data_IF_823448289878
#
_entry.id   IF_823448289878
#
_cell.length_a   1.000
_cell.length_b   1.000
_cell.length_c   1.000
_cell.angle_alpha   90.00
_cell.angle_beta   90.00
_cell.angle_gamma   90.00
#
_symmetry.space_group_name_H-M   'P 1'
#
loop_
_entity.id
_entity.type
_entity.pdbx_description
1 polymer ?
#
# COMPACT_ATOMS: atom_id res chain seq x y z
N UNK A 1 -1.00 -28.88 15.53
CA UNK A 1 -0.80 -27.49 14.92
C UNK A 1 -1.36 -26.52 15.33
N UNK A 2 -0.75 -25.74 15.49
CA UNK A 2 -1.12 -24.03 15.94
C UNK A 2 -1.77 -23.79 14.56
N UNK A 3 -1.66 -23.88 13.48
CA UNK A 3 -2.65 -23.30 12.28
C UNK A 3 -4.05 -23.81 12.31
N UNK A 4 -3.91 -25.41 13.04
CA UNK A 4 -5.48 -26.20 13.22
C UNK A 4 -6.19 -25.67 14.25
N UNK A 5 -5.58 -25.40 15.11
CA UNK A 5 -5.80 -25.31 16.51
C UNK A 5 -6.85 -23.77 16.19
N UNK A 6 -6.60 -23.06 15.13
CA UNK A 6 -6.50 -21.25 15.44
C UNK A 6 -8.19 -21.19 14.40
N UNK A 7 -8.62 -22.81 14.56
CA UNK A 7 -9.47 -23.22 13.46
C UNK A 7 -11.15 -23.06 14.24
N UNK A 8 -11.05 -22.87 15.44
CA UNK A 8 -12.12 -23.27 16.37
C UNK A 8 -12.84 -21.93 16.93
N UNK A 9 -12.10 -20.75 16.07
CA UNK A 9 -12.57 -19.23 16.40
C UNK A 9 -12.60 -18.63 14.80
N UNK A 10 -13.46 -17.89 14.33
CA UNK A 10 -13.68 -16.89 13.49
C UNK A 10 -12.55 -16.39 13.33
N UNK A 11 -11.58 -16.09 12.02
CA UNK A 11 -11.28 -15.18 11.29
C UNK A 11 -10.84 -13.99 12.16
N UNK A 12 -12.03 -13.73 11.54
CA UNK A 12 -12.66 -12.10 12.03
C UNK A 12 -13.11 -11.98 13.30
N UNK A 13 -13.14 -12.68 14.22
CA UNK A 13 -13.49 -12.53 15.73
C UNK A 13 -12.46 -11.88 16.52
N UNK A 14 -11.50 -12.10 16.10
CA UNK A 14 -10.47 -11.06 16.95
C UNK A 14 -10.05 -9.64 15.32
N UNK A 15 -10.85 -8.79 15.85
CA UNK A 15 -10.16 -7.67 14.22
C UNK A 15 -8.76 -7.26 14.18
N UNK A 16 -8.59 -7.29 15.43
CA UNK A 16 -6.79 -6.47 15.55
C UNK A 16 -5.97 -7.53 14.68
N UNK A 17 -6.11 -8.98 15.57
CA UNK A 17 -5.37 -10.49 14.59
C UNK A 17 -5.33 -10.23 13.43
N UNK A 18 -6.70 -10.35 12.66
CA UNK A 18 -7.21 -10.27 11.36
C UNK A 18 -6.57 -8.85 10.32
N UNK A 19 -6.57 -7.73 11.32
CA UNK A 19 -5.74 -6.55 10.34
C UNK A 19 -4.23 -6.73 10.34
N UNK A 20 -3.85 -7.67 11.00
CA UNK A 20 -2.01 -7.77 11.30
C UNK A 20 -1.67 -8.48 10.23
N UNK A 21 -2.78 -9.86 9.83
CA UNK A 21 -2.31 -10.35 8.87
C UNK A 21 -2.69 -10.47 7.77
N UNK A 22 -3.96 -9.60 7.72
CA UNK A 22 -4.47 -9.28 6.03
C UNK A 22 -3.17 -7.96 5.76
N UNK A 23 -3.17 -7.10 6.44
CA UNK A 23 -2.05 -6.37 6.14
C UNK A 23 -0.85 -6.42 5.87
N UNK A 24 -0.19 -7.50 6.72
CA UNK A 24 1.29 -8.06 6.39
C UNK A 24 1.33 -9.44 5.07
N UNK A 25 0.15 -9.81 4.85
CA UNK A 25 -0.08 -10.77 3.82
C UNK A 25 -0.47 -10.19 2.24
N UNK A 26 -0.92 -8.73 2.37
CA UNK A 26 -1.72 -8.01 1.05
C UNK A 26 -0.33 -7.71 0.93
N UNK A 27 0.78 -6.41 1.87
CA UNK A 27 1.91 -6.30 1.04
C UNK A 27 2.95 -6.99 0.77
N UNK A 28 2.80 -8.34 1.70
CA UNK A 28 3.84 -9.28 0.91
C UNK A 28 3.92 -9.79 -0.04
N UNK A 29 2.34 -9.81 -0.30
CA UNK A 29 2.11 -10.54 -1.48
C UNK A 29 1.93 -9.34 -2.70
N UNK A 30 1.96 -8.59 -2.51
CA UNK A 30 2.09 -7.39 -3.75
C UNK A 30 3.58 -6.89 -3.56
N UNK A 31 4.60 -7.31 -2.77
CA UNK A 31 5.83 -7.12 -2.57
C UNK A 31 6.65 -8.31 -3.87
N UNK A 32 6.17 -9.22 -3.07
CA UNK A 32 6.13 -10.67 -4.27
C UNK A 32 6.29 -10.60 -5.93
N UNK A 33 4.45 -10.17 -5.87
CA UNK A 33 4.09 -9.72 -7.00
C UNK A 33 5.22 -9.05 -7.77
N UNK A 34 5.67 -7.59 -7.28
CA UNK A 34 6.36 -6.76 -8.02
C UNK A 34 7.56 -7.19 -8.09
N UNK A 35 8.45 -8.44 -7.33
CA UNK A 35 9.70 -8.99 -7.52
C UNK A 35 9.52 -9.83 -8.45
N UNK A 36 8.19 -10.70 -8.77
CA UNK A 36 8.73 -11.51 -9.67
C UNK A 36 8.99 -11.13 -10.91
N UNK A 37 7.62 -9.63 -11.06
CA UNK A 37 7.69 -9.38 -12.37
C UNK A 37 8.41 -8.31 -13.30
N UNK A 38 9.56 -7.92 -11.92
CA UNK A 38 11.06 -7.28 -12.22
C UNK A 38 12.14 -9.02 -12.74
N UNK A 39 12.16 -9.60 -12.12
CA UNK A 39 12.68 -11.02 -12.49
C UNK A 39 12.21 -11.46 -14.15
N UNK A 40 10.96 -11.61 -14.42
CA UNK A 40 10.36 -12.07 -15.47
C UNK A 40 10.25 -11.05 -16.51
N UNK A 41 10.65 -9.96 -16.52
CA UNK A 41 11.15 -9.01 -17.25
C UNK A 41 12.45 -9.15 -17.70
N UNK A 42 13.43 -9.63 -17.03
CA UNK A 42 15.11 -9.43 -17.15
C UNK A 42 15.23 -8.19 -16.86
N UNK A 43 15.04 -7.55 -15.82
CA UNK A 43 15.40 -6.05 -15.50
C UNK A 43 16.50 -6.31 -14.72
N UNK A 44 17.58 -5.48 -14.52
CA UNK A 44 18.75 -5.72 -13.19
C UNK A 44 17.70 -5.67 -11.95
N UNK A 45 18.82 -6.57 -11.13
CA UNK A 45 18.15 -6.94 -9.48
C UNK A 45 18.54 -5.53 -8.63
N UNK A 46 18.55 -4.50 -9.23
CA UNK A 46 18.73 -3.13 -8.74
C UNK A 46 17.83 -2.99 -8.32
N UNK A 47 16.43 -2.92 -9.23
CA UNK A 47 15.24 -2.67 -9.37
C UNK A 47 14.72 -3.65 -8.15
N UNK A 48 14.83 -4.20 -7.62
CA UNK A 48 14.56 -4.97 -6.37
C UNK A 48 14.20 -4.02 -5.14
N UNK A 49 15.44 -2.81 -5.14
CA UNK A 49 15.67 -2.28 -4.69
C UNK A 49 13.83 -0.89 -4.50
N UNK A 50 13.70 -0.45 -5.37
CA UNK A 50 12.78 0.39 -5.33
C UNK A 50 11.49 -0.12 -4.64
N UNK A 51 11.41 -1.39 -4.95
CA UNK A 51 10.60 -2.17 -5.23
C UNK A 51 9.93 -2.42 -3.33
N UNK A 52 11.02 -2.46 -2.92
CA UNK A 52 11.05 -3.08 -1.44
C UNK A 52 11.16 -1.51 -0.63
N UNK A 53 11.85 -0.41 -1.14
CA UNK A 53 11.05 0.86 -0.86
C UNK A 53 9.47 1.45 -0.53
N UNK A 54 9.22 0.74 -1.73
CA UNK A 54 7.92 1.38 -1.65
C UNK A 54 6.71 -0.11 -0.94
N UNK A 55 7.37 -0.99 -0.86
CA UNK A 55 6.67 -1.83 0.00
C UNK A 55 6.66 -1.20 2.00
N UNK A 56 7.84 -0.82 1.73
CA UNK A 56 7.92 -0.86 2.90
C UNK A 56 7.46 1.00 3.41
N UNK A 57 7.92 2.15 2.50
CA UNK A 57 6.77 2.85 2.48
C UNK A 57 5.01 3.02 2.56
N UNK A 58 4.70 1.94 1.52
CA UNK A 58 3.26 1.83 1.67
C UNK A 58 2.46 0.78 2.88
N UNK A 59 3.42 0.19 3.83
CA UNK A 59 3.27 -0.64 4.64
C UNK A 59 3.18 0.46 5.52
N UNK A 60 4.26 1.24 5.71
CA UNK A 60 4.03 2.74 6.49
C UNK A 60 3.02 3.64 6.70
N UNK A 61 2.47 3.93 5.33
CA UNK A 61 1.30 5.22 5.21
C UNK A 61 0.15 4.24 5.10
N UNK A 62 -0.18 3.03 4.90
CA UNK A 62 -1.37 2.39 5.79
C UNK A 62 -1.31 2.01 6.96
N UNK A 63 -0.34 1.83 7.72
CA UNK A 63 -0.59 1.60 9.43
C UNK A 63 -1.33 3.10 9.58
N UNK A 64 -0.36 4.46 9.26
CA UNK A 64 -0.69 5.84 9.69
C UNK A 64 -2.56 5.85 9.27
N UNK A 65 -2.88 5.17 8.13
CA UNK A 65 -4.35 5.55 7.47
C UNK A 65 -5.28 4.71 8.93
N UNK A 66 -4.71 3.53 8.95
CA UNK A 66 -5.27 2.75 10.27
C UNK A 66 -5.73 2.98 11.41
N UNK A 67 -4.55 3.83 11.64
CA UNK A 67 -5.09 4.76 12.71
C UNK A 67 -6.20 6.12 12.98
N UNK A 68 -6.17 6.85 11.79
CA UNK A 68 -6.44 7.76 10.96
C UNK A 68 -8.36 7.19 11.62
N UNK A 69 -8.23 5.69 10.38
CA UNK A 69 -9.66 4.94 10.18
C UNK A 69 -10.28 4.69 11.37
N UNK A 70 -9.11 4.24 12.77
CA UNK A 70 -9.93 4.22 13.99
C UNK A 70 -10.78 5.39 14.81
N UNK A 71 -10.05 6.47 14.30
CA UNK A 71 -10.54 7.91 15.15
C UNK A 71 -11.70 8.05 14.35
N UNK A 72 -12.05 7.92 13.13
CA UNK A 72 -13.35 8.61 12.33
C UNK A 72 -14.51 7.15 12.61
N UNK A 73 -14.57 6.11 12.64
CA UNK A 73 -15.26 5.17 12.10
C UNK A 73 -16.66 5.61 12.40
N UNK A 74 -16.28 5.54 13.79
CA UNK A 74 -17.38 5.98 14.97
C UNK A 74 -17.89 7.65 14.33
N UNK A 75 -17.29 8.51 13.54
CA UNK A 75 -17.97 9.76 13.50
C UNK A 75 -19.68 9.89 12.98
N UNK A 76 -19.97 10.92 12.34
CA UNK A 76 -20.57 11.47 11.80
C UNK A 76 -20.56 10.76 10.17
N UNK A 77 -21.36 10.90 9.30
CA UNK A 77 -21.05 9.71 8.23
C UNK A 77 -20.47 10.88 7.60
N UNK A 78 -21.12 12.48 7.44
CA UNK A 78 -19.93 13.27 6.49
C UNK A 78 -18.60 13.83 6.94
N UNK A 79 -18.20 13.55 8.28
CA UNK A 79 -16.85 13.86 8.84
C UNK A 79 -16.04 12.09 8.42
N UNK A 80 -16.61 11.02 8.30
CA UNK A 80 -15.83 9.86 8.54
C UNK A 80 -15.15 9.69 6.68
N UNK A 81 -16.62 10.22 5.99
CA UNK A 81 -15.84 10.11 4.18
C UNK A 81 -15.18 11.24 4.15
N UNK A 82 -15.66 12.47 4.46
CA UNK A 82 -14.74 13.53 4.16
C UNK A 82 -13.31 13.52 4.79
N UNK A 83 -13.07 13.11 5.93
CA UNK A 83 -11.76 12.65 6.44
C UNK A 83 -10.92 11.23 5.52
N UNK A 84 -11.68 10.55 5.38
CA UNK A 84 -10.75 9.17 4.74
C UNK A 84 -10.66 9.72 3.26
N UNK A 85 -11.33 10.72 2.20
CA UNK A 85 -11.24 10.96 1.44
C UNK A 85 -9.66 11.82 1.21
N UNK A 86 -9.96 13.28 2.39
CA UNK A 86 -9.03 14.00 2.24
C UNK A 86 -7.69 12.87 2.57
N UNK A 87 -7.38 11.71 3.68
CA UNK A 87 -6.41 11.05 3.81
C UNK A 87 -6.07 10.04 2.75
N UNK A 88 -6.83 9.38 2.05
CA UNK A 88 -6.63 8.59 1.11
C UNK A 88 -5.98 9.70 -0.12
N UNK A 89 -6.38 10.74 -0.22
CA UNK A 89 -5.98 11.57 -1.30
C UNK A 89 -4.24 12.35 -1.17
N UNK A 90 -4.02 12.39 0.42
CA UNK A 90 -2.73 12.89 0.98
C UNK A 90 -1.81 11.65 1.14
N UNK A 91 -2.29 10.24 1.29
CA UNK A 91 -1.14 9.12 1.47
C UNK A 91 -1.24 8.99 0.36
N UNK A 92 -1.80 8.82 -0.70
CA UNK A 92 -1.69 8.26 -2.13
C UNK A 92 -0.63 9.44 -3.19
N UNK A 93 -0.74 11.06 -2.40
CA UNK A 93 0.18 12.03 -3.21
C UNK A 93 1.69 11.45 -2.44
N UNK A 94 1.81 11.33 -1.18
CA UNK A 94 3.02 11.04 -0.69
C UNK A 94 3.36 10.15 -1.09
N UNK A 95 2.41 8.79 -1.24
CA UNK A 95 3.22 7.77 -1.37
C UNK A 95 3.80 7.28 -3.16
N UNK A 96 2.67 8.26 -3.92
CA UNK A 96 3.61 7.96 -5.14
C UNK A 96 4.36 9.51 -5.33
N UNK A 97 4.61 10.08 -4.70
CA UNK A 97 5.82 11.34 -4.87
C UNK A 97 6.89 10.42 -4.51
N UNK A 98 7.20 9.35 -3.19
CA UNK A 98 8.15 9.28 -3.25
C UNK A 98 8.85 7.29 -3.98
N UNK A 99 7.55 6.82 -4.60
CA UNK A 99 7.96 6.30 -5.39
C UNK A 99 8.39 6.93 -6.70
N UNK A 100 7.67 7.86 -7.25
CA UNK A 100 8.91 8.68 -8.61
C UNK A 100 10.15 8.76 -8.82
N UNK A 101 9.76 9.72 -6.92
CA UNK A 101 11.80 9.61 -6.58
C UNK A 101 12.56 8.78 -6.46
N UNK A 102 12.16 8.12 -6.17
CA UNK A 102 13.18 6.60 -5.54
C UNK A 102 13.37 5.69 -7.65
N UNK A 103 12.21 5.51 -8.01
CA UNK A 103 12.53 5.27 -9.28
C UNK A 103 13.28 6.23 -10.62
N UNK A 104 13.19 7.40 -10.11
CA UNK A 104 13.75 8.82 -11.06
C UNK A 104 15.43 8.73 -11.01
N UNK A 105 15.60 8.41 -9.71
CA UNK A 105 17.18 8.31 -9.04
C UNK A 105 18.11 7.20 -9.43
N UNK A 106 17.14 5.81 -9.83
CA UNK A 106 17.63 4.71 -9.93
C UNK A 106 17.84 4.67 -11.86
N UNK A 107 16.64 5.41 -12.11
CA UNK A 107 16.95 5.12 -13.77
C UNK A 107 17.83 6.58 -14.16
N UNK A 108 19.36 6.98 -13.47
CA UNK A 108 20.12 7.57 -14.10
C UNK A 108 20.53 7.35 -15.31
N UNK A 109 20.34 8.18 -16.46
CA UNK A 109 20.97 8.09 -17.88
C UNK A 109 20.09 7.40 -18.47
N UNK A 110 19.45 6.50 -18.66
CA UNK A 110 19.15 5.47 -19.84
C UNK A 110 17.41 5.72 -20.28
N UNK A 111 16.66 6.28 -19.33
CA UNK A 111 15.26 6.46 -19.68
C UNK A 111 14.90 7.99 -18.93
N UNK A 112 14.86 9.15 -20.37
CA UNK A 112 14.56 10.62 -19.39
C UNK A 112 12.81 10.51 -19.53
N UNK A 113 12.19 9.87 -19.02
CA UNK A 113 10.66 10.23 -18.62
C UNK A 113 10.71 11.24 -17.76
N UNK A 114 9.38 12.18 -18.00
CA UNK A 114 9.83 13.48 -17.00
C UNK A 114 8.65 12.74 -15.84
N UNK A 115 9.57 13.62 -15.01
CA UNK A 115 8.68 13.32 -13.40
C UNK A 115 7.72 13.70 -13.31
N UNK A 116 6.68 14.14 -14.20
CA UNK A 116 5.15 14.63 -14.16
C UNK A 116 4.86 13.04 -14.58
N UNK A 117 5.33 12.66 -15.70
CA UNK A 117 4.52 11.89 -16.21
C UNK A 117 4.61 10.51 -15.58
N UNK A 118 5.99 10.17 -14.80
CA UNK A 118 5.90 9.35 -13.95
C UNK A 118 4.77 9.71 -12.53
N UNK A 119 5.14 10.67 -12.13
CA UNK A 119 4.03 10.60 -11.13
C UNK A 119 2.88 10.39 -11.39
N UNK A 120 2.25 10.83 -12.49
CA UNK A 120 1.25 10.48 -13.25
C UNK A 120 0.82 8.91 -13.14
N UNK A 121 1.61 8.54 -13.59
CA UNK A 121 1.24 7.03 -13.48
C UNK A 121 1.31 6.33 -11.82
N UNK A 122 2.29 6.59 -11.30
CA UNK A 122 2.21 6.47 -9.96
C UNK A 122 0.96 7.05 -9.09
N UNK A 123 1.00 8.03 -9.20
CA UNK A 123 -0.44 8.30 -8.61
C UNK A 123 -1.89 7.49 -9.29
N UNK A 124 -1.71 6.98 -10.38
CA UNK A 124 -2.68 6.38 -10.62
C UNK A 124 -2.83 4.94 -10.15
N UNK A 125 -1.42 4.38 -10.07
CA UNK A 125 -1.20 2.81 -9.65
C UNK A 125 -1.74 2.47 -8.00
N UNK A 126 -0.88 3.79 -7.61
CA UNK A 126 -0.88 3.97 -5.92
C UNK A 126 -2.26 4.24 -5.26
N UNK A 127 -2.96 5.07 -5.86
CA UNK A 127 -4.69 5.09 -5.64
C UNK A 127 -5.10 4.78 -5.73
N UNK A 128 -5.14 3.16 -6.74
CA UNK A 128 -5.86 2.26 -6.84
C UNK A 128 -5.46 1.19 -5.30
N UNK A 129 -4.22 0.79 -5.12
CA UNK A 129 -3.79 0.47 -4.26
C UNK A 129 -4.14 0.86 -3.20
N UNK A 130 -4.27 1.87 -2.79
CA UNK A 130 -4.20 2.66 -1.60
C UNK A 130 -6.01 2.56 -1.28
N UNK A 131 -6.63 2.97 -1.90
CA UNK A 131 -8.34 3.30 -2.41
C UNK A 131 -8.69 1.37 -1.95
N UNK A 132 -7.79 0.59 -2.46
CA UNK A 132 -8.65 -0.63 -2.73
C UNK A 132 -8.65 -1.54 -0.92
N UNK A 133 -6.81 -1.08 -0.10
CA UNK A 133 -6.50 -1.12 1.00
C UNK A 133 -7.74 -0.69 1.80
N UNK A 134 -8.10 0.61 1.27
CA UNK A 134 -8.78 1.28 2.30
C UNK A 134 -10.66 1.00 2.87
N UNK A 135 -10.95 0.53 1.30
CA UNK A 135 -12.34 -0.41 1.44
C UNK A 135 -12.34 -2.15 1.82
N UNK A 136 -11.18 -2.07 1.41
CA UNK A 136 -11.43 -3.45 2.21
C UNK A 136 -10.88 -3.65 3.77
N UNK A 137 -10.24 -2.28 4.33
CA UNK A 137 -10.18 -2.17 5.63
C UNK A 137 -11.58 -1.77 6.42
N UNK A 138 -12.75 -1.06 5.75
CA UNK A 138 -14.12 -0.64 6.35
C UNK A 138 -15.15 -1.71 6.25
N UNK A 139 -14.66 -2.28 4.85
CA UNK A 139 -15.54 -3.77 5.10
C UNK A 139 -15.46 -5.31 6.12
N UNK A 140 -14.47 -4.96 6.65
CA UNK A 140 -14.00 -6.00 7.63
C UNK A 140 -14.22 -5.15 9.35
#
# INVERSE_FOLDING_TARGET
MAILELSDKPFFADKNRAFWNLHSAGWGGATALYAVTVIANGQPLSFLVPVLISAVTGYSVTLILSVVYRYVIEKRPFVTWGTTLFAVMSATLLYAYIDTWVVQTIREGADQTPFAQLLLGALFKDGLLIGAWSALYYAI
#
